data_IF_979119398350
#
_entry.id   IF_979119398350
#
_cell.length_a   1.000
_cell.length_b   1.000
_cell.length_c   1.000
_cell.angle_alpha   90.00
_cell.angle_beta   90.00
_cell.angle_gamma   90.00
#
_symmetry.space_group_name_H-M   'P 1'
#
loop_
_entity.id
_entity.type
_entity.pdbx_description
1 polymer ?
#
# COMPACT_ATOMS: atom_id res chain seq x y z
N UNK A 1 21.79 0.92 7.73
CA UNK A 1 22.83 1.21 7.63
C UNK A 1 23.84 -0.52 7.34
N UNK A 2 23.60 -1.29 7.75
CA UNK A 2 23.55 -2.39 7.13
C UNK A 2 22.45 -3.51 6.59
N UNK A 3 23.12 -4.54 5.87
CA UNK A 3 22.60 -5.25 5.59
C UNK A 3 22.60 -6.82 5.64
N UNK A 4 21.74 -7.69 5.57
CA UNK A 4 21.97 -8.98 5.82
C UNK A 4 22.71 -9.93 4.58
N UNK A 5 23.83 -10.83 4.84
CA UNK A 5 24.40 -11.01 3.93
C UNK A 5 23.98 -12.57 3.70
N UNK A 6 23.23 -12.49 4.38
CA UNK A 6 22.49 -14.41 4.64
C UNK A 6 21.08 -14.51 3.69
N UNK A 7 20.99 -13.59 3.16
CA UNK A 7 20.06 -13.40 2.06
C UNK A 7 18.34 -13.60 3.42
N UNK A 8 18.51 -12.86 4.75
CA UNK A 8 17.35 -12.84 5.47
C UNK A 8 16.34 -11.60 4.82
N UNK A 9 15.52 -11.48 4.73
CA UNK A 9 14.73 -10.30 4.21
C UNK A 9 14.31 -9.54 5.45
N UNK A 10 14.00 -8.29 5.15
CA UNK A 10 13.44 -7.46 5.72
C UNK A 10 11.73 -7.40 5.91
N UNK A 11 11.46 -7.61 6.59
CA UNK A 11 9.56 -7.26 6.25
C UNK A 11 8.58 -5.59 6.86
N UNK A 12 8.29 -5.25 6.09
CA UNK A 12 7.74 -3.78 6.09
C UNK A 12 6.35 -4.29 6.23
N UNK A 13 5.59 -3.38 7.14
CA UNK A 13 4.41 -3.74 7.32
C UNK A 13 3.47 -2.26 7.86
N UNK A 14 2.56 -1.58 7.38
CA UNK A 14 1.55 -0.79 8.24
C UNK A 14 1.27 -1.71 9.10
N UNK A 15 0.83 -1.19 10.47
CA UNK A 15 -0.34 -1.63 11.50
C UNK A 15 -1.28 -0.59 12.34
N UNK A 16 -2.64 -0.69 12.76
CA UNK A 16 -3.09 -0.13 13.50
C UNK A 16 -2.80 -0.09 14.57
N UNK A 17 -2.86 1.06 15.31
CA UNK A 17 -2.64 1.47 16.59
C UNK A 17 -3.42 1.34 17.65
N UNK A 18 -3.49 1.03 18.89
CA UNK A 18 -4.64 0.71 19.99
C UNK A 18 -4.02 1.13 21.54
N UNK A 19 -4.74 1.78 21.97
CA UNK A 19 -4.05 2.36 23.30
C UNK A 19 -2.33 3.49 22.79
N UNK A 20 -2.84 3.61 21.99
CA UNK A 20 -0.87 3.76 22.03
C UNK A 20 0.07 3.04 21.84
N UNK A 21 -0.35 2.02 20.87
CA UNK A 21 0.70 1.00 20.92
C UNK A 21 0.49 0.34 19.40
N UNK A 22 1.60 -0.65 18.68
CA UNK A 22 1.05 -0.73 17.96
C UNK A 22 0.50 -2.47 18.04
N UNK A 23 -0.71 -2.76 16.88
CA UNK A 23 -1.38 -3.74 17.01
C UNK A 23 -0.78 -4.79 16.56
N UNK A 24 -1.23 -6.45 16.14
CA UNK A 24 -0.99 -7.16 15.37
C UNK A 24 -1.79 -7.38 14.00
N UNK A 25 -2.47 -6.68 13.68
CA UNK A 25 -3.27 -6.01 12.79
C UNK A 25 -2.43 -5.64 11.52
N UNK A 26 -2.44 -5.57 10.57
CA UNK A 26 -2.00 -5.14 9.66
C UNK A 26 -2.61 -4.86 8.42
N UNK A 27 -2.39 -3.98 8.16
CA UNK A 27 -3.57 -2.97 6.98
C UNK A 27 -3.43 -4.22 5.96
N UNK A 28 -4.50 -4.16 5.27
CA UNK A 28 -5.00 -5.00 3.67
C UNK A 28 -3.85 -4.38 2.95
N UNK A 29 -3.09 -5.07 1.58
CA UNK A 29 -1.67 -4.86 0.78
C UNK A 29 -0.52 -3.96 1.44
N UNK A 30 -0.12 -3.65 2.61
CA UNK A 30 0.59 -3.08 3.31
C UNK A 30 2.15 -3.66 3.90
N UNK A 31 1.65 -4.85 3.51
CA UNK A 31 3.16 -6.30 3.83
C UNK A 31 4.23 -6.20 2.42
N UNK A 32 5.33 -5.48 2.67
CA UNK A 32 6.38 -5.66 1.77
C UNK A 32 7.28 -6.89 2.51
N UNK A 33 7.60 -7.52 1.38
CA UNK A 33 8.86 -8.33 2.07
C UNK A 33 10.57 -7.74 0.99
N UNK A 34 11.24 -7.39 1.51
CA UNK A 34 12.51 -6.28 1.07
C UNK A 34 13.83 -7.47 1.08
N UNK A 35 14.21 -7.88 -0.11
CA UNK A 35 15.44 -9.08 -0.20
C UNK A 35 16.59 -7.98 -0.23
N UNK A 36 17.54 -8.66 0.79
CA UNK A 36 19.00 -7.82 1.22
C UNK A 36 19.37 -6.89 0.11
N UNK A 37 19.25 -7.55 -1.68
CA UNK A 37 19.49 -6.82 -2.93
C UNK A 37 18.86 -5.68 -2.85
N UNK A 38 17.84 -5.64 -2.20
CA UNK A 38 16.49 -4.16 -2.47
C UNK A 38 16.62 -3.23 -0.91
N UNK A 39 17.93 -3.45 -0.19
CA UNK A 39 18.36 -2.63 0.70
C UNK A 39 19.40 -1.77 0.66
N UNK A 40 19.25 -0.65 0.68
CA UNK A 40 20.31 0.42 0.06
C UNK A 40 21.23 0.51 1.72
N UNK A 41 22.15 0.58 1.34
CA UNK A 41 23.56 1.21 2.59
C UNK A 41 23.58 2.62 2.26
N UNK A 42 23.80 3.23 3.61
CA UNK A 42 24.06 4.55 3.60
C UNK A 42 25.35 4.91 4.80
N UNK A 43 26.53 6.14 4.68
CA UNK A 43 27.40 6.27 5.66
C UNK A 43 26.62 7.09 6.53
N UNK A 44 25.71 7.77 5.52
CA UNK A 44 25.58 8.60 6.60
C UNK A 44 23.71 9.36 6.53
N UNK A 45 22.91 8.03 6.07
CA UNK A 45 21.40 8.03 5.43
C UNK A 45 20.93 9.05 4.79
N UNK A 46 21.42 9.44 4.03
CA UNK A 46 21.59 10.38 2.71
C UNK A 46 20.84 8.99 1.56
N UNK A 47 21.08 8.14 1.62
CA UNK A 47 20.89 7.36 0.47
C UNK A 47 19.37 6.11 1.11
N UNK A 48 18.10 6.40 0.64
CA UNK A 48 16.92 6.19 0.92
C UNK A 48 16.63 4.80 0.30
N UNK A 49 16.44 4.07 1.24
CA UNK A 49 15.39 2.07 0.78
C UNK A 49 13.80 2.69 0.69
N UNK A 50 13.62 2.91 -0.78
CA UNK A 50 12.65 3.14 -1.30
C UNK A 50 11.42 1.85 -0.86
N UNK A 51 10.77 1.90 -0.28
CA UNK A 51 9.19 0.53 -0.29
C UNK A 51 8.01 1.30 -1.05
N UNK A 52 7.95 0.44 -1.88
CA UNK A 52 6.37 1.15 -2.97
C UNK A 52 5.13 0.03 -2.68
N UNK A 53 4.25 0.46 -2.31
CA UNK A 53 2.99 -0.67 -2.81
C UNK A 53 2.64 -0.41 -4.10
N UNK A 54 1.85 -1.76 -4.22
CA UNK A 54 1.41 -2.10 -5.70
C UNK A 54 0.30 -0.94 -5.57
N UNK A 55 -0.36 -0.59 -4.90
CA UNK A 55 -1.49 -0.27 -4.80
C UNK A 55 -1.14 0.91 -3.17
N UNK A 56 -2.27 2.46 -3.68
CA UNK A 56 -2.21 3.16 -2.48
C UNK A 56 -2.77 2.59 -1.40
N UNK A 57 -2.41 2.72 0.05
CA UNK A 57 -3.34 2.18 0.86
C UNK A 57 -3.98 3.18 1.98
N UNK A 58 -4.89 3.13 2.28
CA UNK A 58 -6.01 3.98 2.82
C UNK A 58 -5.66 3.94 4.22
N UNK A 59 -5.75 5.38 4.18
CA UNK A 59 -5.27 5.66 5.69
C UNK A 59 -6.80 6.81 6.09
N UNK A 60 -7.54 6.17 7.39
CA UNK A 60 -8.25 7.04 7.83
C UNK A 60 -7.94 8.48 8.25
N UNK A 61 -8.49 9.50 8.27
CA UNK A 61 -8.04 10.95 8.59
C UNK A 61 -8.27 10.79 10.50
N UNK A 62 -7.03 11.16 11.23
CA UNK A 62 -7.28 11.18 12.31
C UNK A 62 -7.15 9.51 13.01
N UNK A 63 -6.43 8.43 12.04
CA UNK A 63 -6.36 7.58 12.56
C UNK A 63 -4.33 7.30 12.95
N UNK A 64 -4.35 6.30 13.77
CA UNK A 64 -2.98 6.06 14.12
C UNK A 64 -2.77 5.02 13.68
N UNK A 65 -1.28 5.10 13.02
CA UNK A 65 -0.46 4.00 12.29
C UNK A 65 0.60 3.95 12.82
N UNK A 66 1.40 2.64 12.66
CA UNK A 66 2.56 2.26 13.00
C UNK A 66 3.52 1.61 11.94
N UNK A 67 4.44 2.35 11.38
CA UNK A 67 5.30 2.02 10.52
C UNK A 67 5.98 0.33 11.17
N UNK A 68 6.56 -0.19 10.64
CA UNK A 68 7.03 -1.58 11.04
C UNK A 68 7.63 -1.99 10.18
N UNK A 69 9.01 -2.18 11.06
CA UNK A 69 9.94 -3.15 10.10
C UNK A 69 10.41 -4.62 11.32
N UNK A 70 10.62 -5.55 10.61
CA UNK A 70 10.46 -7.05 11.25
C UNK A 70 11.47 -7.72 10.07
N UNK A 71 12.68 -8.31 10.77
CA UNK A 71 13.64 -9.32 10.53
C UNK A 71 14.09 -10.18 11.05
N UNK A 72 14.59 -11.42 10.93
CA UNK A 72 15.01 -12.20 11.44
C UNK A 72 16.49 -12.29 11.61
N UNK A 73 17.29 -11.68 11.06
CA UNK A 73 18.57 -10.68 11.14
C UNK A 73 18.73 -9.78 11.95
N UNK A 74 19.56 -10.03 12.80
CA UNK A 74 20.25 -9.17 13.90
C UNK A 74 21.08 -8.10 13.42
N UNK A 75 21.55 -8.01 11.48
CA UNK A 75 22.58 -7.40 10.90
C UNK A 75 21.77 -6.30 10.61
N UNK A 76 20.43 -6.09 10.25
CA UNK A 76 19.96 -4.73 9.79
C UNK A 76 19.87 -3.49 10.78
N UNK A 77 20.29 -2.52 10.24
CA UNK A 77 20.45 -1.44 10.71
C UNK A 77 19.44 -0.24 11.04
N UNK A 78 18.90 0.61 10.92
CA UNK A 78 18.16 2.08 10.35
C UNK A 78 19.12 3.09 11.21
N UNK A 79 18.66 4.22 10.41
CA UNK A 79 18.90 5.33 11.02
C UNK A 79 17.60 6.23 11.68
N UNK A 80 18.29 6.36 12.86
CA UNK A 80 17.47 7.38 14.20
C UNK A 80 17.97 8.74 14.33
N UNK A 81 16.24 9.52 14.66
CA UNK A 81 17.15 10.30 15.36
C UNK A 81 16.89 10.81 16.83
N UNK A 82 18.33 11.19 17.60
CA UNK A 82 18.11 10.80 19.47
C UNK A 82 18.28 12.32 19.81
N UNK A 83 17.13 13.03 20.60
CA UNK A 83 17.52 14.04 21.25
C UNK A 83 18.84 13.78 21.60
N UNK A 84 19.18 15.14 21.78
CA UNK A 84 20.56 15.53 22.41
C UNK A 84 22.22 14.57 21.58
N UNK A 85 21.89 14.05 20.74
CA UNK A 85 23.09 13.42 19.60
C UNK A 85 23.24 14.95 18.29
N UNK A 86 23.85 14.67 17.77
CA UNK A 86 24.41 15.54 16.36
C UNK A 86 23.81 14.86 15.23
N UNK A 87 23.57 15.87 14.55
CA UNK A 87 22.90 15.26 13.39
C UNK A 87 23.79 15.01 12.16
N UNK A 88 24.26 13.85 11.70
CA UNK A 88 25.11 13.37 10.67
C UNK A 88 25.60 13.94 9.35
N UNK A 89 24.87 14.76 9.11
CA UNK A 89 24.78 15.83 8.08
C UNK A 89 25.06 17.26 8.25
N UNK A 90 24.21 17.70 9.34
CA UNK A 90 24.32 19.06 9.48
C UNK A 90 25.39 19.69 10.67
N UNK A 91 25.71 18.43 11.23
CA UNK A 91 26.88 18.62 12.60
C UNK A 91 26.33 19.13 13.51
N UNK A 92 24.52 19.35 13.79
CA UNK A 92 23.90 20.20 14.66
C UNK A 92 23.25 19.55 15.71
N UNK A 93 22.91 19.72 17.11
CA UNK A 93 22.45 18.89 18.05
C UNK A 93 20.67 19.16 18.19
N UNK A 94 20.45 17.90 17.70
CA UNK A 94 19.16 17.68 18.02
C UNK A 94 18.13 17.62 19.04
N UNK A 95 17.77 18.99 19.10
CA UNK A 95 16.64 19.60 20.13
C UNK A 95 15.49 19.07 20.40
N UNK A 96 14.63 18.57 19.78
CA UNK A 96 13.73 18.30 18.94
C UNK A 96 13.51 17.26 17.99
N UNK A 97 12.27 16.94 18.17
CA UNK A 97 11.62 15.41 17.52
C UNK A 97 10.71 16.42 16.52
N UNK A 98 10.93 15.90 14.85
CA UNK A 98 10.21 17.36 13.92
C UNK A 98 9.09 16.59 13.76
N UNK A 99 8.12 15.43 14.10
CA UNK A 99 6.78 14.17 14.29
C UNK A 99 6.51 14.52 15.62
N UNK A 100 5.33 14.60 15.60
CA UNK A 100 4.38 13.91 16.98
C UNK A 100 4.48 11.68 17.10
N UNK A 101 4.95 11.10 17.40
CA UNK A 101 5.39 9.75 17.31
C UNK A 101 6.46 9.38 18.17
N UNK A 102 6.21 8.10 18.56
CA UNK A 102 6.97 7.41 19.22
C UNK A 102 7.97 6.43 18.68
N UNK A 103 9.18 6.10 18.49
CA UNK A 103 9.59 4.97 18.24
C UNK A 103 9.14 3.75 19.50
N UNK A 104 9.43 2.44 18.93
CA UNK A 104 8.76 1.52 19.18
C UNK A 104 10.23 0.50 19.19
N UNK A 105 10.14 -0.01 20.00
CA UNK A 105 11.44 -1.57 19.78
C UNK A 105 10.46 -2.63 20.29
N UNK A 106 10.64 -3.93 19.45
CA UNK A 106 10.47 -5.27 19.96
C UNK A 106 11.17 -6.00 19.29
N UNK A 107 11.60 -7.23 20.48
CA UNK A 107 12.35 -8.58 20.13
C UNK A 107 11.26 -9.53 19.10
N UNK A 108 9.90 -9.53 19.92
CA UNK A 108 8.82 -10.44 18.77
C UNK A 108 8.21 -9.76 18.38
N UNK A 109 7.92 -8.68 17.80
CA UNK A 109 7.42 -8.08 17.02
C UNK A 109 5.56 -8.09 17.79
N UNK A 110 5.42 -7.89 18.95
CA UNK A 110 4.26 -8.18 20.15
C UNK A 110 4.17 -7.58 20.93
N UNK A 111 5.52 -7.34 21.64
CA UNK A 111 5.15 -6.61 22.87
C UNK A 111 6.50 -5.73 22.22
N UNK A 112 6.10 -4.06 22.22
CA UNK A 112 6.61 -3.33 22.01
C UNK A 112 6.88 -1.98 23.12
N UNK A 113 7.73 -1.45 23.15
CA UNK A 113 9.09 -0.67 24.15
C UNK A 113 8.96 0.78 23.69
N UNK A 114 8.16 1.93 24.55
CA UNK A 114 8.31 2.81 23.42
C UNK A 114 9.09 3.66 23.91
N UNK A 115 9.71 4.44 22.47
CA UNK A 115 11.34 5.61 23.06
C UNK A 115 10.85 6.72 22.99
N UNK A 116 10.64 7.54 23.56
CA UNK A 116 10.47 9.15 23.44
C UNK A 116 11.23 10.05 23.19
N UNK A 117 12.60 9.45 22.89
CA UNK A 117 13.92 10.28 22.64
C UNK A 117 14.65 9.80 21.24
N UNK A 118 13.95 8.73 20.53
CA UNK A 118 14.11 8.66 19.54
C UNK A 118 13.18 8.21 18.59
N UNK A 119 13.33 8.78 17.38
CA UNK A 119 12.58 8.96 15.85
C UNK A 119 13.19 7.92 15.23
N UNK A 120 12.76 6.99 14.31
CA UNK A 120 13.02 6.67 12.84
C UNK A 120 13.37 7.68 11.66
N UNK A 121 14.33 7.22 10.88
CA UNK A 121 14.12 8.55 9.76
C UNK A 121 13.24 7.79 8.94
N UNK A 122 12.55 8.68 8.38
CA UNK A 122 11.48 8.38 7.17
C UNK A 122 11.28 9.49 6.09
N UNK A 123 10.52 9.17 5.02
CA UNK A 123 9.76 10.24 4.51
C UNK A 123 8.67 9.42 3.53
N UNK A 124 7.01 9.85 3.80
CA UNK A 124 6.15 9.18 3.49
C UNK A 124 5.72 10.12 2.11
N UNK A 125 5.27 9.53 1.13
CA UNK A 125 4.25 10.03 0.13
C UNK A 125 3.37 9.38 -0.05
N UNK A 126 2.41 10.43 -0.31
CA UNK A 126 0.96 10.29 -0.80
C UNK A 126 0.49 10.11 -2.47
N UNK A 127 -0.18 9.05 -2.36
CA UNK A 127 -0.81 9.05 -3.65
C UNK A 127 -1.69 10.51 -4.07
N UNK A 128 -1.26 11.26 -5.39
CA UNK A 128 -1.70 12.20 -6.05
C UNK A 128 -2.85 11.55 -7.20
N UNK A 129 -4.30 11.62 -6.61
CA UNK A 129 -5.26 11.44 -8.05
C UNK A 129 -5.99 12.36 -8.67
N UNK A 130 -5.50 11.97 -10.00
CA UNK A 130 -6.71 12.68 -11.19
C UNK A 130 -8.25 12.68 -10.44
N UNK A 131 -8.89 13.78 -10.02
CA UNK A 131 -9.95 13.58 -9.37
C UNK A 131 -11.00 13.35 -10.77
N UNK A 132 -11.18 13.90 -12.40
CA UNK A 132 -11.73 13.63 -13.07
C UNK A 132 -10.72 13.09 -14.50
N UNK A 133 -11.16 12.14 -15.32
CA UNK A 133 -10.82 11.52 -16.62
C UNK A 133 -11.80 10.68 -17.43
N UNK A 134 -11.48 9.98 -18.57
CA UNK A 134 -11.92 9.03 -19.69
C UNK A 134 -11.73 7.98 -19.11
N UNK A 135 -12.57 6.92 -19.09
CA UNK A 135 -11.76 5.56 -19.19
C UNK A 135 -12.69 5.09 -20.13
N UNK A 136 -11.95 4.27 -21.15
CA UNK A 136 -12.33 3.36 -22.13
C UNK A 136 -12.01 2.05 -21.96
N UNK A 137 -13.19 1.53 -22.03
CA UNK A 137 -13.31 -0.22 -21.50
C UNK A 137 -13.20 -0.79 -23.13
N UNK A 138 -12.12 -1.82 -23.05
CA UNK A 138 -12.26 -2.80 -24.59
C UNK A 138 -12.71 -3.78 -23.98
N UNK A 139 -13.46 -4.57 -25.12
CA UNK A 139 -13.60 -5.78 -25.25
C UNK A 139 -12.62 -6.14 -25.88
N UNK A 140 -12.44 -7.11 -24.70
CA UNK A 140 -11.24 -8.35 -25.76
C UNK A 140 -11.61 -8.99 -26.99
N UNK A 141 -10.82 -8.68 -28.21
CA UNK A 141 -11.26 -9.42 -29.48
C UNK A 141 -11.81 -11.30 -29.09
N UNK A 142 -12.87 -11.07 -29.70
CA UNK A 142 -12.98 -12.93 -30.17
C UNK A 142 -12.20 -12.92 -31.12
N UNK A 143 -11.13 -14.20 -30.26
CA UNK A 143 -10.49 -15.28 -30.89
C UNK A 143 -11.19 -15.75 -31.53
N UNK A 144 -11.28 -16.08 -32.95
CA UNK A 144 -11.25 -16.59 -34.34
C UNK A 144 -11.25 -18.14 -34.41
N UNK A 145 -11.50 -18.62 -32.86
CA UNK A 145 -11.79 -20.29 -32.42
C UNK A 145 -12.70 -20.62 -32.85
N UNK A 146 -13.01 -21.35 -34.10
CA UNK A 146 -14.03 -22.57 -34.39
C UNK A 146 -15.54 -22.15 -33.42
N UNK A 147 -15.64 -21.34 -32.65
CA UNK A 147 -17.36 -20.87 -32.04
C UNK A 147 -17.55 -19.47 -32.36
N UNK A 148 -18.33 -19.06 -32.93
CA UNK A 148 -18.99 -17.75 -33.36
C UNK A 148 -19.87 -17.57 -31.99
N UNK A 149 -19.63 -17.81 -30.97
CA UNK A 149 -21.03 -18.11 -30.18
C UNK A 149 -20.64 -16.67 -29.02
N UNK A 150 -21.57 -15.90 -29.53
CA UNK A 150 -21.17 -14.67 -28.50
C UNK A 150 -20.89 -15.12 -26.91
N UNK A 151 -19.77 -15.00 -26.69
CA UNK A 151 -19.96 -14.73 -25.11
C UNK A 151 -19.77 -14.31 -24.35
N UNK A 152 -20.54 -14.63 -22.75
CA UNK A 152 -21.30 -13.51 -22.48
C UNK A 152 -19.90 -12.90 -21.25
N UNK A 153 -19.51 -11.53 -21.36
CA UNK A 153 -18.64 -11.15 -20.73
C UNK A 153 -18.86 -11.42 -19.26
N UNK A 154 -17.84 -11.74 -18.29
CA UNK A 154 -17.79 -12.40 -17.68
C UNK A 154 -17.69 -11.29 -16.18
N UNK A 155 -17.76 -10.39 -16.50
CA UNK A 155 -17.09 -9.23 -16.06
C UNK A 155 -17.96 -7.78 -16.34
N UNK A 156 -19.26 -8.30 -17.35
CA UNK A 156 -20.16 -6.91 -17.69
C UNK A 156 -20.60 -6.27 -16.49
N UNK A 157 -20.04 -5.41 -15.64
CA UNK A 157 -20.40 -4.99 -14.44
C UNK A 157 -21.79 -3.87 -14.89
N UNK A 158 -21.74 -3.26 -15.80
CA UNK A 158 -22.74 -2.04 -16.46
C UNK A 158 -23.92 -2.90 -16.53
N UNK A 159 -24.17 -4.20 -16.65
CA UNK A 159 -25.44 -5.10 -17.09
C UNK A 159 -25.97 -5.92 -15.67
N UNK A 160 -25.13 -5.62 -14.79
CA UNK A 160 -25.20 -6.24 -13.45
C UNK A 160 -25.37 -5.60 -12.30
N UNK A 161 -25.33 -3.99 -12.60
CA UNK A 161 -26.06 -3.09 -11.56
C UNK A 161 -27.22 -2.86 -12.35
N UNK A 162 -28.00 -2.32 -10.98
CA UNK A 162 -29.14 -2.08 -10.28
C UNK A 162 -29.47 -0.52 -11.76
N UNK A 163 -28.17 -0.09 -12.35
CA UNK A 163 -28.63 0.65 -13.26
C UNK A 163 -27.50 0.30 -14.32
N UNK A 164 -28.23 -0.08 -15.19
CA UNK A 164 -28.05 -1.39 -15.98
C UNK A 164 -28.48 -0.07 -17.03
N UNK A 165 -29.40 0.16 -17.19
CA UNK A 165 -29.34 1.65 -17.92
C UNK A 165 -28.13 2.86 -18.53
N UNK A 166 -27.27 2.32 -17.87
CA UNK A 166 -26.09 3.35 -17.94
C UNK A 166 -25.34 2.67 -19.25
N UNK A 167 -25.25 1.76 -18.94
CA UNK A 167 -24.02 1.02 -20.20
C UNK A 167 -24.37 0.84 -21.55
N UNK A 168 -25.96 0.51 -21.70
CA UNK A 168 -26.13 -0.71 -22.91
C UNK A 168 -26.67 -0.03 -24.17
N UNK A 169 -26.63 1.38 -24.13
CA UNK A 169 -27.20 1.82 -25.04
C UNK A 169 -28.66 1.56 -24.92
N UNK A 170 -29.63 2.76 -25.83
CA UNK A 170 -30.97 2.41 -26.03
C UNK A 170 -31.39 1.30 -26.87
N UNK A 171 -30.83 1.02 -27.52
CA UNK A 171 -30.76 -0.12 -28.87
C UNK A 171 -31.66 -1.52 -28.06
N UNK A 172 -30.48 -1.90 -26.72
CA UNK A 172 -30.75 -3.03 -26.19
C UNK A 172 -32.20 -2.86 -25.23
N UNK A 173 -32.80 -1.55 -24.84
CA UNK A 173 -33.63 -1.45 -23.78
C UNK A 173 -35.03 -1.08 -24.51
N UNK A 174 -35.27 -1.70 -25.55
CA UNK A 174 -36.75 -1.39 -26.12
C UNK A 174 -37.78 -1.73 -24.90
N UNK A 175 -38.82 -1.36 -25.67
CA UNK A 175 -40.56 -1.37 -24.42
C UNK A 175 -40.54 -2.84 -23.96
N UNK A 176 -39.55 -4.25 -24.51
CA UNK A 176 -39.81 -5.34 -23.84
C UNK A 176 -39.26 -5.28 -22.34
N UNK A 177 -38.59 -4.56 -22.00
CA UNK A 177 -37.55 -4.71 -20.96
C UNK A 177 -38.25 -4.71 -19.45
N UNK A 178 -38.80 -5.59 -18.85
CA UNK A 178 -39.55 -5.63 -17.85
C UNK A 178 -38.73 -6.37 -16.73
N UNK A 179 -38.98 -5.42 -15.21
CA UNK A 179 -38.50 -5.94 -13.86
C UNK A 179 -38.28 -7.04 -13.72
N UNK A 180 -37.18 -7.71 -13.21
CA UNK A 180 -36.84 -9.54 -13.69
C UNK A 180 -36.34 -10.04 -15.02
N UNK A 181 -36.13 -9.02 -15.89
CA UNK A 181 -35.62 -9.97 -17.34
C UNK A 181 -34.10 -9.76 -17.22
N UNK A 182 -33.71 -11.03 -17.39
CA UNK A 182 -32.49 -11.10 -17.59
C UNK A 182 -31.57 -10.50 -18.69
N UNK A 183 -30.59 -9.39 -18.50
CA UNK A 183 -29.64 -8.94 -19.42
C UNK A 183 -28.66 -9.36 -19.17
N UNK A 184 -27.99 -9.56 -21.11
CA UNK A 184 -26.87 -9.93 -21.27
C UNK A 184 -26.07 -9.08 -22.36
N UNK A 185 -24.72 -9.11 -21.99
CA UNK A 185 -23.89 -8.05 -22.84
C UNK A 185 -23.49 -9.44 -23.53
N UNK A 186 -23.58 -9.68 -24.95
CA UNK A 186 -22.55 -10.20 -26.05
C UNK A 186 -21.55 -9.44 -26.07
N UNK A 187 -20.35 -10.30 -26.30
CA UNK A 187 -19.53 -9.45 -27.19
C UNK A 187 -19.71 -9.76 -28.73
N UNK A 188 -19.57 -8.46 -29.49
CA UNK A 188 -20.20 -9.21 -31.33
C UNK A 188 -18.96 -8.91 -31.96
#
# INVERSE_FOLDING_TARGET
>A
RTKDDMDIPVVFQLRTMQGGFPTQKVLPFSEIVLNPNQVNISGDGSVATTIEFKSPIYLENGGEYAICLASNSTKYSVYISRIGEEDLLTNTFISNQPYLGSLFKSQNASTWEPSQWEDLKFTMYRADFIESGTVEFYNPDLTEGNNQIPILMPNALSLRSKEVRVGLGTTVFDSNLEIGNTVYQMAT
#
